data_IF_600071081881
#
_entry.id   IF_600071081881
#
_cell.length_a   1.000
_cell.length_b   1.000
_cell.length_c   1.000
_cell.angle_alpha   90.00
_cell.angle_beta   90.00
_cell.angle_gamma   90.00
#
_symmetry.space_group_name_H-M   'P 1'
#
loop_
_entity.id
_entity.type
_entity.pdbx_description
1 polymer ?
#
# COMPACT_ATOMS: atom_id res chain seq x y z
N UNK A 1 13.71 24.61 -0.27
CA UNK A 1 12.07 23.91 -0.91
C UNK A 1 12.70 22.36 -0.96
N UNK A 2 11.86 21.52 -0.76
CA UNK A 2 11.88 20.53 -1.45
C UNK A 2 11.50 20.23 -2.75
N UNK A 3 12.32 19.19 -3.28
CA UNK A 3 12.43 19.72 -5.06
C UNK A 3 11.16 18.43 -5.35
N UNK A 4 10.11 18.18 -4.67
CA UNK A 4 9.27 16.99 -4.61
C UNK A 4 8.20 17.44 -6.04
N UNK A 5 8.06 16.14 -6.91
CA UNK A 5 7.12 16.78 -7.35
C UNK A 5 5.72 16.86 -7.38
N UNK A 6 5.00 17.84 -7.97
CA UNK A 6 3.66 18.59 -7.88
C UNK A 6 2.55 17.97 -8.92
N UNK A 7 1.67 17.25 -8.17
CA UNK A 7 0.89 16.47 -9.16
C UNK A 7 -0.82 17.03 -8.67
N UNK A 8 -1.19 18.51 -9.57
CA UNK A 8 -2.16 19.44 -9.54
C UNK A 8 -3.68 18.48 -9.68
N UNK A 9 -3.27 16.87 -10.02
CA UNK A 9 -4.93 16.16 -9.91
C UNK A 9 -4.73 15.52 -8.88
N UNK A 10 -3.82 15.08 -8.04
CA UNK A 10 -4.53 14.37 -6.61
C UNK A 10 -4.57 16.13 -5.68
N UNK A 11 -4.86 16.85 -6.05
CA UNK A 11 -5.77 18.09 -5.23
C UNK A 11 -6.87 17.92 -4.85
N UNK A 12 -7.71 18.07 -3.86
CA UNK A 12 -8.68 17.31 -3.47
C UNK A 12 -9.84 16.31 -3.40
N UNK A 13 -8.43 15.49 -3.75
CA UNK A 13 -9.18 13.86 -4.60
C UNK A 13 -8.88 13.27 -2.90
N UNK A 14 -10.17 12.43 -2.75
CA UNK A 14 -10.11 11.50 -1.83
C UNK A 14 -9.59 10.00 -1.97
N UNK A 15 -8.55 10.22 -0.74
CA UNK A 15 -7.47 8.95 -0.93
C UNK A 15 -8.17 7.87 0.31
N UNK A 16 -7.52 7.17 0.15
CA UNK A 16 -7.93 5.71 1.35
C UNK A 16 -6.70 5.07 1.47
N UNK A 17 -5.96 4.77 2.36
CA UNK A 17 -4.24 4.15 2.92
C UNK A 17 -4.91 3.17 4.02
N UNK A 18 -4.62 1.91 3.13
CA UNK A 18 -4.75 0.81 4.48
C UNK A 18 -3.25 0.43 4.91
N UNK A 19 -3.12 0.43 6.12
CA UNK A 19 -1.75 0.39 7.19
C UNK A 19 -0.88 2.00 7.05
N UNK A 20 -2.00 3.08 6.85
CA UNK A 20 -1.17 4.17 6.74
C UNK A 20 -0.80 5.13 7.64
N UNK A 21 -0.37 4.52 8.89
CA UNK A 21 -0.11 4.75 10.02
C UNK A 21 1.69 5.03 10.57
N UNK A 22 2.05 3.90 10.00
CA UNK A 22 3.51 3.41 10.07
C UNK A 22 4.18 2.97 8.52
N UNK A 23 5.10 2.27 8.60
CA UNK A 23 6.25 2.05 7.78
C UNK A 23 6.67 3.02 6.36
N UNK A 24 5.69 1.78 5.35
CA UNK A 24 5.35 2.65 3.79
C UNK A 24 4.35 3.20 3.90
N UNK A 25 3.17 2.73 4.67
CA UNK A 25 2.07 3.73 4.56
C UNK A 25 1.68 5.35 5.21
N UNK A 26 2.78 5.58 6.05
CA UNK A 26 2.95 7.18 6.70
C UNK A 26 3.38 7.26 5.82
N UNK A 27 4.28 7.79 5.04
CA UNK A 27 5.20 8.22 3.99
C UNK A 27 3.85 8.54 2.89
N UNK A 28 3.58 7.41 2.58
CA UNK A 28 2.54 7.61 1.56
C UNK A 28 1.46 8.75 2.19
N UNK A 29 1.11 8.65 3.38
CA UNK A 29 -0.44 9.63 3.77
C UNK A 29 0.16 10.61 3.80
N UNK A 30 1.27 11.16 4.35
CA UNK A 30 1.87 12.43 4.18
C UNK A 30 2.04 13.18 2.92
N UNK A 31 2.56 12.02 1.88
CA UNK A 31 2.61 12.57 0.71
C UNK A 31 1.49 13.02 -0.02
N UNK A 32 0.31 12.14 0.08
CA UNK A 32 -1.21 12.62 -0.45
C UNK A 32 -1.40 14.34 0.13
N UNK A 33 -1.37 14.03 1.63
CA UNK A 33 -1.65 15.53 2.61
C UNK A 33 -0.74 16.80 1.67
N UNK A 34 0.30 16.24 1.31
CA UNK A 34 0.97 17.55 0.61
C UNK A 34 0.53 17.89 -0.54
N UNK A 35 -0.16 17.35 -1.42
CA UNK A 35 -0.87 17.33 -2.54
C UNK A 35 -2.10 17.74 -2.75
N UNK A 36 -2.66 18.14 -1.18
CA UNK A 36 -3.82 18.76 -1.12
C UNK A 36 -5.15 17.87 -0.92
N UNK A 37 -4.86 16.63 -0.83
CA UNK A 37 -5.51 15.61 -1.10
C UNK A 37 -6.54 15.34 -0.21
N UNK A 38 -7.58 15.10 0.20
CA UNK A 38 -8.50 14.68 1.78
C UNK A 38 -8.08 13.11 1.63
N UNK A 39 -7.41 12.53 2.95
CA UNK A 39 -6.80 11.59 3.23
C UNK A 39 -7.54 10.57 4.06
N UNK A 40 -8.31 9.46 4.04
CA UNK A 40 -8.41 8.71 5.06
C UNK A 40 -7.18 7.48 5.29
N UNK A 41 -6.77 7.32 6.22
CA UNK A 41 -5.83 5.57 6.43
C UNK A 41 -7.00 5.03 7.30
N UNK A 42 -6.65 3.46 7.30
CA UNK A 42 -7.05 2.33 8.31
C UNK A 42 -6.02 1.78 8.70
N UNK A 43 -6.01 1.62 9.74
CA UNK A 43 -4.82 0.86 10.52
C UNK A 43 -5.57 0.58 11.79
N UNK A 44 -4.87 -0.44 12.42
CA UNK A 44 -5.20 -1.17 13.94
C UNK A 44 -3.88 -0.46 15.01
N UNK A 45 -2.79 0.04 14.14
CA UNK A 45 -1.89 1.15 15.59
C UNK A 45 -2.39 2.07 16.10
N UNK A 46 -2.96 2.29 16.60
CA UNK A 46 -3.74 3.23 17.33
C UNK A 46 -2.68 4.53 17.72
N UNK A 47 -1.77 3.80 18.03
CA UNK A 47 -0.50 5.09 19.17
C UNK A 47 0.05 5.67 17.77
N UNK A 48 0.30 5.23 16.72
CA UNK A 48 1.76 5.53 15.34
C UNK A 48 0.47 6.23 14.85
N UNK A 49 -1.00 6.15 14.54
CA UNK A 49 -1.70 7.07 14.01
C UNK A 49 -2.28 7.56 14.60
N UNK A 50 -2.13 8.20 16.23
CA UNK A 50 -2.75 9.33 16.52
C UNK A 50 -1.25 10.14 16.79
N UNK A 51 -0.40 9.47 16.76
CA UNK A 51 1.07 10.46 16.77
C UNK A 51 1.04 11.19 15.32
N UNK A 52 0.46 10.92 14.16
CA UNK A 52 0.29 10.93 12.30
C UNK A 52 -0.58 12.05 12.69
N UNK A 53 -1.48 11.60 13.07
CA UNK A 53 -2.84 13.08 12.80
C UNK A 53 -2.37 13.91 13.91
N UNK A 54 -1.88 13.87 15.32
CA UNK A 54 -1.31 15.15 15.51
C UNK A 54 -0.28 16.05 15.02
N UNK A 55 0.68 15.16 14.69
CA UNK A 55 1.85 15.71 13.57
C UNK A 55 1.52 16.53 12.53
N UNK A 56 0.82 16.45 11.89
CA UNK A 56 -0.14 16.81 10.45
C UNK A 56 -1.07 18.01 10.46
N UNK A 57 -1.40 17.70 12.06
CA UNK A 57 -2.88 18.63 12.28
C UNK A 57 -3.76 19.51 11.67
N UNK A 58 -4.14 18.61 10.24
CA UNK A 58 -5.32 18.96 9.61
C UNK A 58 -6.60 18.39 9.73
N UNK A 59 -7.69 19.22 8.68
CA UNK A 59 -8.87 18.72 8.64
C UNK A 59 -9.02 17.58 7.91
N UNK A 60 -7.83 17.46 6.66
CA UNK A 60 -7.82 16.67 5.40
C UNK A 60 -7.08 15.36 5.43
N UNK A 61 -7.06 15.66 7.06
CA UNK A 61 -6.78 14.02 7.27
C UNK A 61 -7.42 13.00 8.59
N UNK A 62 -7.88 11.87 8.32
CA UNK A 62 -8.37 10.92 9.00
C UNK A 62 -8.10 9.89 9.44
N UNK A 63 -8.27 9.46 10.78
CA UNK A 63 -7.54 7.95 11.12
C UNK A 63 -8.96 7.26 11.35
N UNK A 64 -9.16 6.13 10.38
CA UNK A 64 -10.54 4.99 11.45
C UNK A 64 -9.64 3.54 11.50
N UNK A 65 -9.98 3.81 12.68
CA UNK A 65 -8.88 2.11 13.35
C UNK A 65 -10.28 1.59 12.53
N UNK A 66 -9.24 0.15 12.02
CA UNK A 66 -9.54 -0.88 11.66
C UNK A 66 -8.68 -2.22 11.21
N UNK A 67 -9.28 -3.51 12.15
CA UNK A 67 -8.75 -4.41 11.92
C UNK A 67 -9.09 -5.05 10.12
N UNK A 68 -7.92 -5.06 9.46
CA UNK A 68 -8.86 -5.60 7.94
C UNK A 68 -8.49 -6.99 7.67
N UNK A 69 -8.61 -8.08 8.99
CA UNK A 69 -8.95 -9.39 8.70
C UNK A 69 -10.96 -8.94 8.57
N UNK A 70 -11.02 -8.27 9.68
CA UNK A 70 -12.65 -8.10 9.33
C UNK A 70 -13.03 -7.66 8.55
N UNK A 71 -13.90 -8.18 7.13
CA UNK A 71 -14.20 -7.80 6.49
C UNK A 71 -15.73 -6.91 6.52
N UNK A 72 -16.38 -6.27 7.64
CA UNK A 72 -17.29 -5.96 7.57
C UNK A 72 -17.03 -5.14 8.45
N UNK A 73 -16.17 -4.75 8.94
CA UNK A 73 -15.42 -3.58 9.79
C UNK A 73 -14.99 -2.60 8.75
N UNK A 74 -13.89 -3.05 7.84
CA UNK A 74 -13.24 -2.58 6.65
C UNK A 74 -14.25 -2.17 5.96
N UNK A 75 -15.71 -2.53 5.28
CA UNK A 75 -16.50 -2.09 4.43
C UNK A 75 -16.85 -1.12 5.29
N UNK A 76 -17.40 -0.75 6.04
CA UNK A 76 -18.05 0.36 7.17
C UNK A 76 -17.08 0.83 7.56
N UNK A 77 -16.21 0.99 7.53
CA UNK A 77 -15.08 1.72 7.73
C UNK A 77 -14.38 2.41 6.58
N UNK A 78 -14.93 2.19 5.83
CA UNK A 78 -15.00 2.61 4.26
C UNK A 78 -16.13 3.21 3.46
N UNK A 79 -17.35 2.88 4.21
CA UNK A 79 -18.40 3.81 4.14
C UNK A 79 -18.50 4.98 4.82
N UNK A 80 -18.21 4.71 6.10
CA UNK A 80 -17.74 6.00 6.87
C UNK A 80 -16.73 7.01 6.12
N UNK A 81 -15.35 6.86 5.71
CA UNK A 81 -14.87 7.58 5.12
C UNK A 81 -15.84 8.42 3.86
N UNK A 82 -15.94 7.83 2.86
CA UNK A 82 -17.20 7.81 1.92
C UNK A 82 -18.07 9.05 2.21
N UNK A 83 -18.97 8.72 3.44
CA UNK A 83 -19.49 9.76 4.21
C UNK A 83 -18.95 11.31 4.75
N UNK A 84 -17.62 10.48 5.20
CA UNK A 84 -16.94 12.21 5.50
C UNK A 84 -16.54 13.36 4.80
N UNK A 85 -15.70 12.42 3.43
CA UNK A 85 -14.98 13.46 2.69
C UNK A 85 -15.68 13.26 1.34
N UNK A 86 -16.61 12.60 1.08
CA UNK A 86 -17.18 12.15 -0.38
C UNK A 86 -16.67 10.82 -0.94
N UNK A 87 -17.33 10.39 -2.17
CA UNK A 87 -16.76 9.91 -2.83
C UNK A 87 -15.38 9.41 -3.11
N UNK A 88 -14.96 8.33 -2.70
CA UNK A 88 -13.11 7.89 -2.87
C UNK A 88 -12.82 7.90 -4.19
N UNK A 89 -12.14 8.26 -4.38
CA UNK A 89 -11.00 8.34 -6.12
C UNK A 89 -9.91 7.57 -5.77
N UNK A 90 -9.14 7.21 -5.07
CA UNK A 90 -7.91 6.52 -4.79
C UNK A 90 -7.87 5.70 -3.86
N UNK A 91 -7.49 4.90 -3.94
CA UNK A 91 -7.03 3.25 -2.74
C UNK A 91 -6.06 2.88 -2.92
N UNK A 92 -5.39 2.87 -1.85
CA UNK A 92 -3.93 2.39 -1.95
C UNK A 92 -3.74 1.22 -0.88
N UNK A 93 -4.05 0.06 -1.03
CA UNK A 93 -3.56 -1.39 -0.68
C UNK A 93 -2.51 -1.42 0.35
N UNK A 94 -1.91 -1.15 1.51
CA UNK A 94 -0.59 -0.92 1.05
C UNK A 94 -0.42 -2.02 2.75
N UNK A 95 -1.46 -2.27 3.62
CA UNK A 95 -1.04 -2.91 4.67
C UNK A 95 -0.62 -4.21 4.41
N UNK A 96 0.27 -4.70 5.25
CA UNK A 96 0.63 -5.95 5.63
C UNK A 96 1.42 -6.90 6.50
N UNK A 97 1.97 -7.68 6.36
CA UNK A 97 3.08 -8.01 7.61
C UNK A 97 3.87 -9.44 7.29
N UNK A 98 5.26 -9.52 7.49
CA UNK A 98 6.10 -10.10 6.81
C UNK A 98 6.95 -10.47 7.99
N UNK A 99 6.16 -11.34 8.92
CA UNK A 99 6.37 -11.71 10.04
C UNK A 99 7.50 -13.48 9.12
N UNK A 100 8.77 -13.76 9.82
CA UNK A 100 9.30 -15.18 9.65
C UNK A 100 8.79 -16.13 10.05
N UNK A 101 8.46 -16.93 9.55
CA UNK A 101 8.09 -18.49 10.07
C UNK A 101 9.00 -19.39 9.49
N UNK A 102 8.74 -20.69 10.00
CA UNK A 102 9.33 -21.90 9.09
C UNK A 102 8.29 -23.05 8.30
N UNK A 103 8.46 -23.91 7.23
CA UNK A 103 7.00 -24.56 7.05
C UNK A 103 6.52 -24.87 8.00
N UNK A 104 7.52 -25.66 9.08
CA UNK A 104 7.12 -26.77 9.97
C UNK A 104 6.51 -26.29 11.36
N UNK A 105 5.87 -24.64 11.13
CA UNK A 105 5.22 -24.34 12.51
C UNK A 105 4.34 -23.50 11.92
N UNK A 106 3.64 -23.51 10.19
CA UNK A 106 2.56 -23.36 9.82
C UNK A 106 1.35 -23.98 10.52
N UNK A 107 0.26 -23.13 11.02
CA UNK A 107 -0.50 -24.28 10.92
C UNK A 107 -1.85 -23.58 9.95
N UNK A 108 -3.34 -23.96 9.76
CA UNK A 108 -4.32 -23.80 9.23
C UNK A 108 -4.64 -22.60 9.64
N UNK A 109 -4.75 -21.84 10.71
CA UNK A 109 -5.24 -21.07 11.42
C UNK A 109 -3.87 -20.01 10.74
N UNK A 110 -2.85 -20.07 11.10
CA UNK A 110 -1.97 -19.13 11.02
C UNK A 110 -1.68 -18.76 9.24
N UNK A 111 -1.78 -20.14 8.42
CA UNK A 111 -2.07 -19.66 6.86
C UNK A 111 -3.17 -18.48 6.60
N UNK A 112 -4.70 -18.93 7.19
CA UNK A 112 -5.93 -18.06 7.00
C UNK A 112 -5.55 -16.93 7.22
N UNK A 113 -4.98 -16.66 8.94
CA UNK A 113 -4.34 -15.19 9.34
C UNK A 113 -3.34 -14.52 8.36
N UNK A 114 -2.08 -14.99 7.61
CA UNK A 114 -1.40 -14.50 7.36
C UNK A 114 -2.04 -13.38 5.88
N UNK A 115 -3.28 -15.32 4.94
CA UNK A 115 -3.75 -14.52 3.54
C UNK A 115 -4.72 -13.37 4.28
N UNK A 116 -5.32 -13.57 5.19
CA UNK A 116 -6.86 -12.45 5.57
C UNK A 116 -5.77 -10.58 5.35
N UNK A 117 -4.57 -11.37 6.26
CA UNK A 117 -3.69 -10.14 6.13
C UNK A 117 -2.81 -9.58 5.21
N UNK A 118 -2.51 -10.08 4.68
CA UNK A 118 -1.76 -9.60 3.41
C UNK A 118 -2.51 -9.68 1.85
N UNK A 119 -3.47 -10.16 1.54
CA UNK A 119 -4.22 -10.48 0.28
C UNK A 119 -5.80 -10.29 0.32
N UNK A 120 -6.38 -10.91 1.46
CA UNK A 120 -7.95 -10.95 1.36
C UNK A 120 -8.46 -9.20 1.42
N UNK A 121 -7.98 -8.54 2.51
CA UNK A 121 -8.44 -7.23 2.95
C UNK A 121 -8.14 -6.35 1.63
N UNK A 122 -7.24 -6.85 0.53
CA UNK A 122 -7.01 -5.75 -0.35
C UNK A 122 -7.68 -6.34 -1.61
N UNK A 123 -8.59 -7.29 -1.62
CA UNK A 123 -10.10 -7.44 -2.60
C UNK A 123 -11.05 -7.03 -2.19
N UNK A 124 -11.26 -6.87 -0.75
CA UNK A 124 -12.13 -6.33 -0.36
C UNK A 124 -12.77 -4.83 -0.56
N UNK A 125 -11.59 -4.17 -0.01
CA UNK A 125 -11.56 -3.04 0.01
C UNK A 125 -11.35 -2.01 -1.46
N UNK A 126 -11.23 -2.88 -2.33
CA UNK A 126 -11.43 -2.61 -4.03
C UNK A 126 -12.77 -2.72 -3.77
N UNK A 127 -13.42 -3.75 -3.54
CA UNK A 127 -14.88 -3.83 -3.50
C UNK A 127 -15.86 -3.01 -3.51
N UNK A 128 -15.34 -2.37 -2.19
CA UNK A 128 -15.63 -1.65 -1.51
C UNK A 128 -15.83 -0.30 -1.87
N UNK A 129 -14.85 0.57 -2.70
CA UNK A 129 -14.62 1.53 -3.13
C UNK A 129 -14.82 1.58 -5.00
N UNK A 130 -15.05 0.52 -5.58
CA UNK A 130 -15.73 0.74 -6.92
C UNK A 130 -17.06 1.36 -6.69
N UNK A 131 -18.26 1.86 -6.24
CA UNK A 131 -19.45 2.52 -6.29
C UNK A 131 -18.65 3.64 -6.46
N UNK A 132 -17.83 4.21 -5.37
CA UNK A 132 -17.92 5.80 -5.57
C UNK A 132 -16.85 6.28 -6.37
N UNK A 133 -15.82 5.23 -7.21
CA UNK A 133 -15.07 5.41 -8.39
C UNK A 133 -15.87 5.56 -9.46
N UNK A 134 -16.95 4.88 -9.49
CA UNK A 134 -17.87 4.48 -10.65
C UNK A 134 -18.67 6.41 -10.74
N UNK A 135 -18.83 6.49 -9.72
CA UNK A 135 -19.88 8.08 -9.45
C UNK A 135 -18.85 9.11 -9.83
N UNK A 136 -17.45 8.93 -9.44
CA UNK A 136 -16.64 10.24 -10.04
C UNK A 136 -15.80 9.90 -11.14
N UNK A 137 -16.46 8.79 -12.29
CA UNK A 137 -16.59 8.63 -13.81
C UNK A 137 -14.48 7.81 -14.12
N UNK A 138 -14.44 7.42 -12.72
CA UNK A 138 -12.73 6.27 -12.55
C UNK A 138 -12.24 7.00 -11.24
N UNK A 139 -11.02 6.52 -11.38
CA UNK A 139 -10.37 6.08 -9.80
C UNK A 139 -9.05 5.18 -10.03
N UNK A 140 -7.95 4.66 -9.12
CA UNK A 140 -7.21 3.90 -9.37
C UNK A 140 -7.10 3.71 -7.88
N UNK A 141 -6.69 2.59 -8.22
CA UNK A 141 -6.23 1.32 -7.39
C UNK A 141 -5.08 0.61 -6.98
N UNK A 142 -3.82 1.10 -6.30
CA UNK A 142 -2.68 0.52 -5.74
C UNK A 142 -3.14 -0.46 -4.65
N UNK A 143 -2.36 -1.78 -5.75
CA UNK A 143 -2.18 -2.48 -4.34
C UNK A 143 -0.21 -2.81 -3.96
N UNK A 144 0.21 -3.07 -3.29
CA UNK A 144 1.34 -3.50 -2.60
C UNK A 144 1.84 -4.68 -2.60
N UNK A 145 2.49 -4.85 -4.13
CA UNK A 145 3.12 -6.52 -3.78
C UNK A 145 4.52 -6.43 -2.82
N UNK A 146 5.53 -6.96 -3.38
CA UNK A 146 6.90 -7.31 -2.68
C UNK A 146 7.96 -8.02 -3.59
N UNK A 147 9.42 -7.62 -3.69
CA UNK A 147 10.25 -8.51 -4.68
C UNK A 147 10.00 -9.75 -3.86
N UNK A 148 9.92 -9.94 -2.78
CA UNK A 148 10.35 -11.20 -2.07
C UNK A 148 9.90 -12.92 -2.44
N UNK A 149 8.75 -12.85 -2.89
CA UNK A 149 8.28 -14.60 -3.88
C UNK A 149 9.70 -14.29 -5.09
N UNK A 150 9.77 -12.70 -5.99
CA UNK A 150 10.32 -12.75 -7.70
C UNK A 150 11.74 -13.40 -7.31
N UNK A 151 12.47 -13.00 -5.60
CA UNK A 151 14.03 -13.27 -5.42
C UNK A 151 13.64 -14.65 -4.84
N UNK A 152 12.54 -15.41 -4.92
CA UNK A 152 13.00 -16.55 -4.14
C UNK A 152 12.80 -16.63 -2.74
N UNK A 153 12.51 -15.38 -1.90
CA UNK A 153 13.34 -15.08 -0.55
C UNK A 153 12.29 -16.36 0.22
N UNK A 154 13.45 -17.11 1.33
CA UNK A 154 12.89 -18.26 2.25
C UNK A 154 12.59 -17.68 3.64
N UNK A 155 11.92 -18.43 4.52
CA UNK A 155 11.68 -17.84 5.88
C UNK A 155 10.46 -17.16 6.08
N UNK A 156 9.70 -17.13 5.08
CA UNK A 156 8.11 -16.50 5.14
C UNK A 156 7.14 -17.42 4.18
N UNK A 157 6.81 -18.13 3.58
CA UNK A 157 6.03 -18.81 2.25
C UNK A 157 4.83 -18.12 2.72
N UNK A 158 3.94 -18.56 3.82
CA UNK A 158 2.60 -17.53 3.46
C UNK A 158 2.76 -15.88 3.35
N UNK A 159 3.66 -15.65 3.68
CA UNK A 159 3.91 -14.04 3.06
C UNK A 159 3.82 -13.77 1.59
N UNK A 160 5.19 -14.75 0.91
CA UNK A 160 5.84 -15.01 -0.50
C UNK A 160 4.41 -15.57 -1.41
N UNK A 161 3.29 -16.14 -1.14
CA UNK A 161 2.12 -16.78 -1.57
C UNK A 161 1.33 -15.63 -1.73
N UNK A 162 0.97 -15.25 -0.63
CA UNK A 162 0.07 -13.59 -0.75
C UNK A 162 0.65 -12.54 -1.76
N UNK A 163 1.93 -12.60 -1.66
CA UNK A 163 2.15 -11.34 -2.38
C UNK A 163 2.49 -11.55 -3.71
N UNK A 164 2.64 -12.98 -4.07
CA UNK A 164 2.14 -13.78 -5.34
C UNK A 164 1.58 -13.17 -5.91
N UNK A 165 0.12 -13.72 -5.37
CA UNK A 165 -0.86 -13.69 -5.68
C UNK A 165 -1.58 -12.35 -5.74
N UNK A 166 -1.17 -10.96 -5.37
CA UNK A 166 -1.75 -9.75 -5.67
C UNK A 166 -1.37 -9.23 -7.16
N UNK A 167 -0.54 -10.17 -7.88
CA UNK A 167 -0.33 -9.96 -9.03
C UNK A 167 -1.19 -10.10 -9.83
N UNK A 168 -1.97 -11.95 -9.79
CA UNK A 168 -2.99 -12.09 -10.32
C UNK A 168 -4.44 -11.58 -9.91
N UNK A 169 -4.91 -10.77 -8.26
CA UNK A 169 -5.39 -10.10 -8.34
C UNK A 169 -5.51 -8.68 -8.47
N UNK A 170 -4.50 -8.07 -9.14
CA UNK A 170 -4.32 -6.30 -10.11
C UNK A 170 -4.91 -6.47 -11.30
N UNK A 171 -3.95 -7.51 -11.46
CA UNK A 171 -4.56 -8.58 -13.44
C UNK A 171 -6.24 -8.62 -13.32
N UNK A 172 -6.91 -9.10 -12.39
CA UNK A 172 -8.71 -9.36 -13.17
C UNK A 172 -9.01 -8.36 -12.66
N UNK A 173 -8.65 -7.59 -11.46
CA UNK A 173 -9.59 -6.00 -11.28
C UNK A 173 -9.15 -5.32 -11.95
N UNK A 174 -8.00 -4.95 -12.81
CA UNK A 174 -8.23 -3.92 -14.14
C UNK A 174 -8.39 -4.78 -15.24
N UNK A 175 -9.02 -5.73 -15.48
CA UNK A 175 -9.82 -6.21 -16.33
C UNK A 175 -11.32 -5.58 -16.52
N UNK A 176 -11.58 -6.34 -15.16
CA UNK A 176 -13.55 -6.11 -14.88
C UNK A 176 -13.63 -4.59 -14.41
N UNK A 177 -12.95 -3.44 -13.93
CA UNK A 177 -12.69 -2.27 -13.77
C UNK A 177 -12.60 -1.31 -14.79
N UNK A 178 -11.78 -1.58 -16.02
CA UNK A 178 -11.20 -0.66 -16.88
C UNK A 178 -12.47 -0.41 -17.95
N UNK A 179 -13.61 -0.83 -17.97
CA UNK A 179 -14.68 -0.19 -18.74
C UNK A 179 -15.38 0.89 -17.91
N UNK A 180 -14.99 0.99 -16.55
CA UNK A 180 -15.39 1.59 -15.75
C UNK A 180 -14.62 3.05 -15.75
N UNK A 181 -13.31 3.26 -16.23
CA UNK A 181 -12.50 4.12 -16.25
C UNK A 181 -11.37 3.95 -14.37
N UNK A 182 -11.20 2.57 -13.99
CA UNK A 182 -10.64 2.66 -12.99
C UNK A 182 -9.52 1.85 -13.20
N UNK A 183 -8.37 2.74 -13.16
CA UNK A 183 -6.95 2.10 -13.10
C UNK A 183 -6.22 0.93 -11.71
N UNK A 184 -5.67 -0.12 -12.24
CA UNK A 184 -5.45 -0.85 -11.14
C UNK A 184 -4.35 -1.14 -11.56
N UNK A 185 -3.06 -1.06 -10.41
CA UNK A 185 -1.70 -1.58 -10.78
C UNK A 185 -1.19 -2.12 -9.26
N UNK A 186 0.04 -2.40 -9.63
CA UNK A 186 0.67 -3.38 -8.31
C UNK A 186 1.81 -2.26 -8.18
N UNK A 187 2.50 -1.79 -7.22
CA UNK A 187 3.85 -1.56 -7.01
C UNK A 187 4.59 -2.49 -6.30
N UNK A 188 5.48 -3.15 -6.33
CA UNK A 188 6.64 -4.07 -5.95
C UNK A 188 7.92 -3.84 -5.35
N UNK A 189 7.99 -3.09 -4.11
CA UNK A 189 8.57 -2.56 -3.49
C UNK A 189 10.10 -3.73 -3.24
N UNK A 190 11.15 -3.19 -3.04
CA UNK A 190 12.28 -3.99 -2.64
C UNK A 190 12.13 -4.28 -1.14
N UNK A 191 13.73 -3.69 -0.60
CA UNK A 191 14.19 -4.34 0.85
C UNK A 191 13.99 -2.62 1.35
N UNK A 192 12.81 -2.02 1.88
CA UNK A 192 12.39 -0.50 1.90
C UNK A 192 12.75 -0.20 3.57
N UNK A 193 13.87 0.71 4.13
CA UNK A 193 14.05 0.03 5.13
C UNK A 193 13.55 1.43 6.25
N UNK A 194 12.10 1.03 6.84
CA UNK A 194 11.47 1.08 7.36
C UNK A 194 11.89 0.68 8.85
N UNK A 195 11.21 1.72 10.07
CA UNK A 195 12.07 1.19 11.03
C UNK A 195 11.88 -0.40 11.95
N UNK A 196 10.68 -0.98 11.57
CA UNK A 196 10.73 -2.61 11.20
C UNK A 196 11.44 -3.13 10.98
N UNK A 197 11.71 -2.86 9.62
CA UNK A 197 12.96 -3.57 8.98
C UNK A 197 14.21 -3.35 9.51
N UNK A 198 14.59 -2.07 9.37
CA UNK A 198 16.18 -1.63 10.57
C UNK A 198 16.31 -2.52 11.87
N UNK A 199 15.16 -2.20 12.34
CA UNK A 199 14.90 -2.91 13.57
C UNK A 199 15.59 -4.12 14.00
N UNK A 200 15.10 -5.44 13.18
CA UNK A 200 14.86 -6.72 13.16
C UNK A 200 15.64 -7.38 12.01
N UNK A 201 16.22 -6.54 11.16
CA UNK A 201 16.45 -7.64 10.06
C UNK A 201 17.61 -6.66 9.38
N UNK A 202 17.70 -5.82 9.66
CA UNK A 202 19.06 -4.88 8.93
C UNK A 202 20.09 -5.63 10.22
N UNK A 203 21.58 -6.43 9.15
CA UNK A 203 22.87 -6.50 9.79
C UNK A 203 23.67 -6.10 8.98
N UNK A 204 25.08 -6.03 9.33
CA UNK A 204 25.96 -5.55 8.52
C UNK A 204 26.33 -6.72 7.59
N UNK A 205 25.94 -8.04 7.60
CA UNK A 205 25.87 -9.07 6.76
C UNK A 205 24.77 -8.70 5.52
N UNK A 206 23.29 -8.67 6.11
CA UNK A 206 21.85 -8.53 5.03
C UNK A 206 22.47 -7.08 4.16
N UNK A 207 22.84 -6.13 5.29
CA UNK A 207 23.43 -4.89 4.84
C UNK A 207 24.24 -4.83 3.18
N UNK A 208 25.54 -5.74 3.44
CA UNK A 208 26.32 -5.93 2.49
C UNK A 208 25.88 -6.85 0.89
N UNK A 209 24.93 -7.41 1.51
CA UNK A 209 23.86 -8.30 0.75
C UNK A 209 23.12 -7.45 -0.27
N UNK A 210 22.70 -6.78 0.36
CA UNK A 210 21.74 -5.75 -0.33
C UNK A 210 22.61 -4.44 -1.27
N UNK A 211 23.82 -4.23 -0.73
CA UNK A 211 24.41 -3.18 -2.11
C UNK A 211 25.12 -4.25 -3.07
N UNK A 212 25.41 -5.22 -2.62
CA UNK A 212 26.11 -6.32 -3.48
C UNK A 212 24.68 -6.47 -5.15
N UNK A 213 23.60 -6.84 -4.57
CA UNK A 213 22.64 -7.26 -5.31
C UNK A 213 22.44 -5.83 -6.15
N UNK A 214 22.29 -5.12 -5.34
CA UNK A 214 21.06 -3.91 -5.68
C UNK A 214 22.44 -2.92 -6.96
N UNK A 215 21.32 -2.50 -7.92
CA UNK A 215 22.39 -1.27 -9.03
C UNK A 215 22.62 -0.01 -7.93
N UNK A 216 21.57 0.35 -7.55
CA UNK A 216 21.87 1.90 -7.10
C UNK A 216 22.52 1.05 -5.61
N UNK A 217 23.60 1.61 -5.12
CA UNK A 217 24.08 1.66 -4.17
C UNK A 217 23.89 2.61 -2.95
N UNK A 218 22.61 2.36 -2.59
CA UNK A 218 22.20 3.09 -1.58
C UNK A 218 21.06 2.29 -0.53
N UNK A 219 20.42 2.47 0.33
CA UNK A 219 19.14 2.07 1.03
C UNK A 219 18.24 2.46 0.53
N UNK A 220 17.35 2.05 0.46
CA UNK A 220 15.82 2.38 0.06
C UNK A 220 14.81 2.79 0.84
N UNK A 221 14.66 4.00 1.40
CA UNK A 221 13.44 4.35 2.53
C UNK A 221 12.19 4.51 1.89
N UNK A 222 10.75 4.28 3.27
CA UNK A 222 9.31 4.59 2.81
C UNK A 222 9.43 6.03 1.74
N UNK A 223 9.68 6.72 1.72
CA UNK A 223 9.58 7.82 0.51
C UNK A 223 9.88 7.82 -0.57
N UNK A 224 10.94 6.70 -0.87
CA UNK A 224 11.04 6.46 -2.50
C UNK A 224 9.56 5.44 -3.11
N UNK A 225 9.17 4.64 -2.15
CA UNK A 225 7.94 4.46 -2.39
C UNK A 225 6.71 5.31 -2.58
N UNK A 226 6.65 6.18 -1.62
CA UNK A 226 5.25 7.19 -1.30
C UNK A 226 5.32 7.58 -2.99
N UNK A 227 6.90 8.62 -3.39
CA UNK A 227 6.59 9.35 -4.43
C UNK A 227 6.16 8.42 -5.87
N UNK A 228 6.41 7.30 -5.64
CA UNK A 228 6.01 6.36 -6.48
C UNK A 228 4.57 6.01 -7.00
N UNK A 229 4.11 5.91 -5.67
CA UNK A 229 2.42 5.60 -5.43
C UNK A 229 2.07 6.90 -6.06
N UNK A 230 2.38 8.23 -5.51
CA UNK A 230 1.58 9.33 -6.01
C UNK A 230 1.47 9.75 -7.66
N UNK A 231 2.81 9.55 -8.47
CA UNK A 231 2.85 9.16 -9.82
C UNK A 231 1.75 8.37 -10.11
N UNK A 232 1.76 7.37 -9.65
CA UNK A 232 0.70 5.91 -10.22
C UNK A 232 -0.84 6.20 -9.75
N UNK A 233 -1.41 6.82 -8.70
CA UNK A 233 -2.26 7.84 -8.52
C UNK A 233 -3.28 8.62 -9.23
N UNK A 234 -2.09 9.61 -9.91
CA UNK A 234 -1.99 10.53 -10.73
C UNK A 234 -2.69 10.55 -11.97
N UNK A 235 -3.59 11.62 -12.49
CA UNK A 235 -3.56 11.33 -13.66
C UNK A 235 -2.54 11.34 -14.75
N UNK A 236 -1.58 11.69 -14.63
CA UNK A 236 -0.17 11.57 -15.28
C UNK A 236 0.34 10.14 -15.69
N UNK A 237 -0.44 9.24 -14.83
CA UNK A 237 -0.26 8.08 -14.86
C UNK A 237 -1.52 7.42 -15.57
N UNK A 238 -1.84 8.14 -16.38
CA UNK A 238 -3.31 7.74 -16.75
C UNK A 238 -3.75 6.51 -17.83
N UNK A 239 -2.51 6.44 -18.50
CA UNK A 239 -2.08 5.45 -19.67
C UNK A 239 -1.90 4.08 -18.61
N UNK A 240 -1.27 4.30 -17.43
CA UNK A 240 -1.27 3.04 -16.19
C UNK A 240 -2.26 2.20 -15.96
N UNK A 241 -2.39 0.97 -16.88
CA UNK A 241 -3.18 -0.08 -16.16
C UNK A 241 -2.91 -0.95 -16.07
N UNK A 242 -2.94 -2.64 -15.10
CA UNK A 242 -2.83 -4.18 -15.26
C UNK A 242 -1.18 -4.41 -15.52
N UNK A 243 0.06 -3.70 -14.87
CA UNK A 243 0.83 -3.45 -14.64
C UNK A 243 1.39 -3.64 -12.92
N UNK A 244 2.66 -4.50 -12.92
CA UNK A 244 3.65 -4.46 -11.88
C UNK A 244 4.97 -3.55 -12.45
N UNK A 245 4.75 -2.59 -11.38
CA UNK A 245 6.04 -1.62 -11.39
C UNK A 245 6.98 -2.00 -10.50
N UNK A 246 7.68 -2.42 -10.31
CA UNK A 246 9.58 -2.85 -9.54
C UNK A 246 9.81 -1.68 -9.01
N UNK A 247 10.39 -1.52 -7.45
CA UNK A 247 10.92 -0.25 -7.45
C UNK A 247 11.75 -0.75 -6.20
N UNK A 248 12.77 -0.86 -6.38
CA UNK A 248 13.56 -2.51 -5.66
C UNK A 248 15.33 -1.52 -5.39
N UNK A 249 15.36 -0.83 -6.83
CA UNK A 249 17.18 -0.27 -6.89
C UNK A 249 17.30 -1.28 -7.69
N UNK A 250 16.94 -1.90 -8.65
CA UNK A 250 17.72 -2.86 -9.48
C UNK A 250 18.35 -3.84 -8.85
N UNK A 251 17.25 -4.58 -7.63
CA UNK A 251 17.86 -5.94 -7.54
C UNK A 251 17.15 -7.33 -8.33
N UNK A 252 16.35 -6.95 -9.13
CA UNK A 252 15.61 -8.13 -10.03
C UNK A 252 16.52 -8.08 -11.14
#
# INVERSE_FOLDING_TARGET
MSNEAVYPSLNNKVVVVTGGGSGIGEPITRSFIKQGAKVAFLDFNEKDSIKLIKDLNTDNLHFEFCDLRDIEQLKNSIKKISSKFGPIQILVNNAARDDRHSLQSVTSEYFDERIATNLKHQLFASQAVVSDMEKNGGGAIINMGSTSWMIGQGGMPCYTTAKSAIQGLTRGLARDLGPKNIRVNCVVPGWIMTERQVDMWLTPESEKELMDRQCIKRKLFPKDIARFVLFMASDEASACSNQSFVVDGGWL
#
